data_IF_647511798291
#
_entry.id   IF_647511798291
#
_cell.length_a   1.000
_cell.length_b   1.000
_cell.length_c   1.000
_cell.angle_alpha   90.00
_cell.angle_beta   90.00
_cell.angle_gamma   90.00
#
_symmetry.space_group_name_H-M   'P 1'
#
loop_
_entity.id
_entity.type
_entity.pdbx_description
1 polymer ?
#
# COMPACT_ATOMS: atom_id res chain seq x y z
N UNK A 1 6.85 13.26 7.65
CA UNK A 1 7.48 13.94 6.68
C UNK A 1 8.13 13.02 5.31
N UNK A 2 7.70 13.64 4.08
CA UNK A 2 8.31 12.47 3.07
C UNK A 2 9.85 13.30 2.61
N UNK A 3 10.66 12.33 3.14
CA UNK A 3 12.38 12.76 2.75
C UNK A 3 12.97 13.81 1.19
N UNK A 4 13.63 15.09 1.85
CA UNK A 4 13.61 15.66 0.93
C UNK A 4 15.15 15.91 0.69
N UNK A 5 15.73 16.18 -0.91
CA UNK A 5 17.03 16.60 -1.00
C UNK A 5 17.27 18.03 -0.84
N UNK A 6 18.14 18.44 0.13
CA UNK A 6 18.75 20.12 -0.18
C UNK A 6 19.86 20.00 -0.44
N UNK A 7 20.19 21.18 -1.18
CA UNK A 7 21.51 21.72 -1.31
C UNK A 7 22.11 22.92 -0.60
N UNK A 8 23.65 22.69 0.27
CA UNK A 8 24.13 23.92 0.97
C UNK A 8 25.42 24.11 0.66
N UNK A 9 25.76 25.41 0.27
CA UNK A 9 26.76 26.06 0.01
C UNK A 9 27.94 25.73 1.43
N UNK A 10 29.19 25.09 1.20
CA UNK A 10 29.88 24.82 2.77
C UNK A 10 30.97 25.96 2.69
N UNK A 11 31.73 26.07 3.81
CA UNK A 11 32.71 26.99 3.70
C UNK A 11 34.32 27.03 2.85
N UNK A 12 34.06 26.05 2.03
CA UNK A 12 35.44 25.94 0.70
C UNK A 12 34.64 26.05 -0.42
N UNK A 13 33.06 26.70 -0.38
CA UNK A 13 32.79 27.05 -1.90
C UNK A 13 32.25 25.88 -2.60
N UNK A 14 32.10 24.90 -2.31
CA UNK A 14 31.67 23.56 -2.66
C UNK A 14 29.91 23.35 -1.94
N UNK A 15 29.30 23.34 -3.44
CA UNK A 15 27.81 22.49 -2.78
C UNK A 15 27.62 21.42 -2.74
N UNK A 16 27.68 20.68 -1.22
CA UNK A 16 27.11 19.84 -0.60
C UNK A 16 25.44 19.22 -1.09
N UNK A 17 25.23 18.10 -1.41
CA UNK A 17 24.03 17.05 -1.27
C UNK A 17 23.71 16.38 -0.05
N UNK A 18 22.40 16.88 0.55
CA UNK A 18 22.04 16.28 1.87
C UNK A 18 20.66 15.25 1.39
N UNK A 19 20.22 14.69 2.19
CA UNK A 19 19.11 13.75 2.52
C UNK A 19 18.55 14.12 3.70
N UNK A 20 17.09 14.74 4.07
CA UNK A 20 16.56 14.87 5.13
C UNK A 20 15.45 13.72 5.10
N UNK A 21 15.51 13.23 6.30
CA UNK A 21 14.45 11.97 6.24
C UNK A 21 12.79 11.95 6.92
N UNK A 22 13.67 12.94 8.10
CA UNK A 22 13.05 13.29 9.65
C UNK A 22 13.13 13.83 10.49
N UNK A 23 12.42 14.90 11.14
CA UNK A 23 12.42 15.80 12.19
C UNK A 23 12.13 14.83 13.84
N UNK A 24 13.01 14.40 14.45
CA UNK A 24 12.65 14.02 15.63
C UNK A 24 13.03 15.19 16.85
N UNK A 25 12.53 15.41 18.06
CA UNK A 25 13.00 16.36 19.20
C UNK A 25 13.73 17.47 18.66
N UNK A 26 13.38 18.29 17.65
CA UNK A 26 14.25 19.37 17.07
C UNK A 26 15.60 19.75 16.18
N UNK A 27 15.92 17.77 16.06
CA UNK A 27 16.56 17.45 15.40
C UNK A 27 16.50 16.98 14.35
N UNK A 28 16.93 17.02 12.87
CA UNK A 28 16.94 16.44 11.61
C UNK A 28 18.00 15.49 11.92
N UNK A 29 17.30 14.44 11.19
CA UNK A 29 17.71 12.73 10.52
C UNK A 29 18.28 13.35 9.34
N UNK A 30 19.62 13.32 9.25
CA UNK A 30 20.37 13.81 7.45
C UNK A 30 21.37 13.03 7.39
N UNK A 31 21.52 12.58 6.17
CA UNK A 31 22.87 11.86 5.40
C UNK A 31 23.06 12.89 4.27
N UNK A 32 24.63 12.83 4.73
CA UNK A 32 25.93 13.49 3.54
C UNK A 32 26.20 13.13 2.68
N UNK A 33 25.58 13.14 1.13
CA UNK A 33 25.74 12.16 0.20
C UNK A 33 27.25 12.73 -0.70
N UNK A 34 27.79 13.90 -1.07
CA UNK A 34 28.63 14.41 -0.83
C UNK A 34 28.99 16.02 -1.27
N UNK A 35 30.24 16.82 -1.09
CA UNK A 35 30.47 18.07 -2.14
C UNK A 35 30.95 17.93 -3.79
N UNK A 36 29.84 18.73 -4.28
CA UNK A 36 30.03 18.81 -5.76
C UNK A 36 30.89 20.24 -6.14
N UNK A 37 31.89 20.64 -7.26
CA UNK A 37 32.34 22.10 -7.30
C UNK A 37 31.91 22.54 -8.86
N UNK A 38 31.32 21.49 -9.46
CA UNK A 38 30.51 21.76 -10.73
C UNK A 38 29.02 21.50 -10.56
N UNK A 39 28.03 22.18 -11.51
CA UNK A 39 26.74 22.12 -11.99
C UNK A 39 26.54 20.34 -12.10
N UNK A 40 27.29 19.77 -13.08
CA UNK A 40 27.19 18.77 -13.30
C UNK A 40 27.50 17.67 -12.36
N UNK A 41 28.50 18.00 -11.29
CA UNK A 41 28.62 17.09 -10.34
C UNK A 41 27.56 17.20 -9.42
N UNK A 42 27.41 18.79 -9.34
CA UNK A 42 26.00 18.45 -8.40
C UNK A 42 23.93 17.96 -8.96
N UNK A 43 24.26 17.63 -10.11
CA UNK A 43 23.07 16.88 -10.94
C UNK A 43 23.30 15.16 -10.24
N UNK A 44 24.64 15.02 -10.55
CA UNK A 44 24.99 13.35 -10.86
C UNK A 44 24.93 12.97 -9.29
N UNK A 45 25.05 13.86 -8.01
CA UNK A 45 24.82 13.97 -6.68
C UNK A 45 23.32 13.84 -6.42
N UNK A 46 22.55 14.31 -7.26
CA UNK A 46 20.81 14.56 -6.90
C UNK A 46 20.70 12.99 -7.18
N UNK A 47 20.64 12.51 -8.41
CA UNK A 47 20.46 11.44 -9.16
C UNK A 47 20.76 10.34 -7.91
N UNK A 48 22.27 10.14 -7.37
CA UNK A 48 22.65 9.20 -6.39
C UNK A 48 21.61 9.85 -5.31
N UNK A 49 21.21 10.72 -4.67
CA UNK A 49 20.52 10.70 -3.42
C UNK A 49 18.94 11.00 -3.36
N UNK A 50 18.51 10.48 -5.19
CA UNK A 50 17.31 10.04 -5.14
C UNK A 50 17.09 8.56 -4.91
N UNK A 51 18.10 8.03 -4.90
CA UNK A 51 17.91 6.16 -4.77
C UNK A 51 17.47 5.85 -3.63
N UNK A 52 18.18 6.54 -2.39
CA UNK A 52 17.55 5.91 -0.74
C UNK A 52 16.34 6.12 -0.55
N UNK A 53 15.74 7.29 -1.59
CA UNK A 53 14.18 8.13 -1.57
C UNK A 53 13.22 7.63 -1.56
N UNK A 54 14.07 6.63 -3.12
CA UNK A 54 12.81 5.90 -3.60
C UNK A 54 12.72 4.29 -3.05
N UNK A 55 13.56 4.28 -2.03
CA UNK A 55 13.73 2.56 -0.98
C UNK A 55 14.22 1.70 -2.07
N UNK A 56 14.32 0.59 -1.24
CA UNK A 56 14.27 -0.88 -2.12
C UNK A 56 13.17 -1.23 -2.75
N UNK A 57 12.62 -0.38 -3.62
CA UNK A 57 11.34 -1.15 -3.81
C UNK A 57 12.08 -1.54 -5.29
N UNK A 58 11.72 -3.11 -5.51
CA UNK A 58 12.39 -3.25 -6.90
C UNK A 58 12.10 -2.75 -7.97
N UNK A 59 13.48 -2.36 -9.13
CA UNK A 59 13.15 -1.32 -9.81
C UNK A 59 12.38 -3.51 -10.70
N UNK A 60 11.33 -3.24 -10.85
CA UNK A 60 10.62 -4.21 -12.12
C UNK A 60 11.36 -4.06 -13.30
N UNK A 61 12.61 -4.04 -13.41
CA UNK A 61 13.04 -4.42 -14.62
C UNK A 61 12.65 -4.87 -16.02
N UNK A 62 12.51 -4.42 -16.80
CA UNK A 62 11.91 -5.38 -18.20
C UNK A 62 12.43 -6.96 -18.33
N UNK A 63 13.62 -7.63 -17.65
CA UNK A 63 13.91 -8.78 -17.19
C UNK A 63 13.33 -9.34 -16.67
N UNK A 64 11.78 -9.47 -16.60
CA UNK A 64 11.36 -10.97 -16.85
C UNK A 64 11.14 -11.91 -17.53
N UNK A 65 12.66 -12.50 -17.49
CA UNK A 65 12.56 -13.60 -18.82
C UNK A 65 11.33 -14.55 -19.05
N UNK A 66 10.60 -13.91 -19.74
CA UNK A 66 9.51 -14.85 -20.03
C UNK A 66 9.82 -15.62 -21.25
N UNK A 67 10.43 -16.79 -21.38
CA UNK A 67 10.42 -17.94 -22.43
C UNK A 67 10.46 -17.47 -23.73
N UNK A 68 11.56 -18.29 -24.59
CA UNK A 68 11.74 -17.92 -26.24
C UNK A 68 10.02 -18.19 -26.63
N UNK A 69 9.37 -17.16 -27.32
CA UNK A 69 7.91 -17.44 -27.74
C UNK A 69 6.74 -16.70 -27.51
N UNK A 70 7.24 -15.43 -26.35
CA UNK A 70 6.55 -14.25 -26.52
C UNK A 70 6.27 -13.72 -27.49
N UNK A 71 6.00 -13.40 -28.37
CA UNK A 71 6.28 -11.97 -28.88
C UNK A 71 5.82 -10.50 -28.59
N UNK A 72 6.65 -10.43 -28.01
CA UNK A 72 7.06 -8.77 -27.38
C UNK A 72 6.81 -8.13 -28.06
N UNK A 73 6.13 -7.39 -28.79
CA UNK A 73 5.79 -6.18 -29.21
C UNK A 73 4.74 -5.82 -27.90
N UNK A 74 5.16 -5.67 -26.55
CA UNK A 74 4.88 -5.17 -26.30
C UNK A 74 5.57 -3.77 -25.82
N UNK A 75 5.25 -2.48 -26.41
CA UNK A 75 5.37 -1.62 -26.88
C UNK A 75 5.97 -0.90 -25.67
N UNK A 76 7.02 -0.73 -24.76
CA UNK A 76 7.95 -0.14 -23.59
C UNK A 76 8.04 1.69 -24.50
N UNK A 77 6.85 2.01 -23.78
CA UNK A 77 6.73 3.31 -24.70
C UNK A 77 8.38 4.34 -24.77
N UNK A 78 8.88 4.80 -26.06
CA UNK A 78 10.48 5.43 -25.88
C UNK A 78 10.29 6.74 -25.12
N UNK A 79 11.76 7.30 -24.99
CA UNK A 79 11.55 8.79 -24.42
C UNK A 79 10.46 9.43 -25.34
N UNK A 80 10.86 9.47 -26.77
CA UNK A 80 10.34 10.45 -27.97
C UNK A 80 8.70 10.07 -28.07
N UNK A 81 8.47 8.75 -27.33
CA UNK A 81 6.71 8.39 -27.71
C UNK A 81 6.36 8.08 -26.06
N UNK A 82 6.36 8.42 -25.13
CA UNK A 82 5.76 7.94 -23.72
C UNK A 82 4.60 7.54 -23.99
N UNK A 83 3.62 6.83 -23.40
CA UNK A 83 2.57 6.23 -23.13
C UNK A 83 2.35 6.60 -21.85
N UNK A 84 0.53 7.82 -22.18
CA UNK A 84 -0.21 7.73 -21.11
C UNK A 84 -0.11 7.28 -20.19
N UNK A 85 0.34 6.93 -18.61
CA UNK A 85 -0.12 6.17 -18.00
C UNK A 85 -1.83 6.39 -17.51
N UNK A 86 -2.55 5.74 -17.69
CA UNK A 86 -4.11 6.67 -16.77
C UNK A 86 -4.56 6.11 -15.91
N UNK A 87 -4.03 4.59 -15.66
CA UNK A 87 -4.52 4.36 -14.05
C UNK A 87 -3.47 2.96 -14.15
N UNK A 88 -2.94 3.09 -12.12
CA UNK A 88 -2.28 2.34 -11.65
C UNK A 88 -3.10 1.29 -10.69
N UNK A 89 -2.58 0.18 -10.56
CA UNK A 89 -3.16 -0.95 -9.78
C UNK A 89 -2.63 -1.96 -8.93
N UNK A 90 -2.97 -2.12 -7.71
CA UNK A 90 -2.45 -3.31 -7.11
C UNK A 90 -2.67 -4.68 -7.29
N UNK A 91 -3.36 -4.78 -8.50
CA UNK A 91 -3.88 -6.56 -8.90
C UNK A 91 -3.59 -7.72 -8.54
N UNK A 92 -2.34 -7.79 -8.62
CA UNK A 92 -1.84 -9.07 -7.57
C UNK A 92 -2.13 -9.07 -5.98
N UNK A 93 -1.70 -7.85 -5.56
CA UNK A 93 -2.36 -8.02 -3.66
C UNK A 93 -3.96 -8.00 -3.75
N UNK A 94 -4.64 -7.67 -4.92
CA UNK A 94 -6.51 -7.53 -4.83
C UNK A 94 -6.82 -8.75 -4.72
N UNK A 95 -6.20 -9.68 -6.33
CA UNK A 95 -6.27 -11.23 -6.48
C UNK A 95 -5.99 -12.32 -5.43
N UNK A 96 -4.54 -11.54 -4.46
CA UNK A 96 -4.72 -13.07 -3.68
C UNK A 96 -5.38 -12.64 -2.48
N UNK A 97 -6.30 -11.18 -1.89
CA UNK A 97 -7.11 -11.54 -1.23
C UNK A 97 -7.87 -12.00 -1.58
N UNK A 98 -8.55 -11.62 -2.78
CA UNK A 98 -10.42 -12.38 -3.41
C UNK A 98 -9.67 -13.93 -3.42
N UNK A 99 -8.80 -14.71 -3.41
CA UNK A 99 -8.24 -15.72 -3.42
C UNK A 99 -8.33 -16.42 -2.08
N UNK A 100 -7.70 -15.52 -1.52
CA UNK A 100 -7.77 -16.02 0.25
C UNK A 100 -9.39 -15.80 0.81
N UNK A 101 -10.06 -15.09 0.69
CA UNK A 101 -11.31 -14.83 0.60
C UNK A 101 -12.07 -15.67 0.83
N UNK A 102 -12.28 -16.31 -1.13
CA UNK A 102 -12.93 -17.83 -1.66
C UNK A 102 -12.31 -19.16 -0.84
N UNK A 103 -11.07 -19.10 -0.66
CA UNK A 103 -10.65 -20.63 -0.37
C UNK A 103 -11.37 -20.43 1.31
N UNK A 104 -11.21 -19.50 1.87
CA UNK A 104 -11.98 -19.13 3.42
C UNK A 104 -13.60 -19.63 3.09
N UNK A 105 -13.70 -19.04 2.07
CA UNK A 105 -15.33 -19.27 1.82
C UNK A 105 -16.12 -18.09 2.23
N UNK A 106 -15.57 -17.49 2.74
CA UNK A 106 -16.35 -15.87 2.92
C UNK A 106 -17.59 -15.17 2.21
N UNK A 107 -17.37 -15.72 0.77
CA UNK A 107 -17.45 -15.52 -0.74
C UNK A 107 -19.05 -16.37 -0.36
N UNK A 108 -19.18 -17.58 0.25
CA UNK A 108 -20.31 -17.93 0.08
C UNK A 108 -21.16 -17.79 1.46
N UNK A 109 -20.10 -17.63 2.87
CA UNK A 109 -20.77 -16.97 3.85
C UNK A 109 -21.61 -15.86 3.72
N UNK A 110 -20.99 -14.62 2.81
CA UNK A 110 -21.30 -13.56 3.22
C UNK A 110 -22.59 -13.38 1.83
N UNK A 111 -23.33 -14.42 1.36
CA UNK A 111 -23.95 -14.73 0.12
C UNK A 111 -23.78 -13.56 -0.79
N UNK A 112 -22.16 -14.06 -1.46
CA UNK A 112 -21.55 -13.64 -2.81
C UNK A 112 -21.89 -11.26 -2.36
N UNK A 113 -22.24 -10.87 -1.30
CA UNK A 113 -22.21 -9.61 -0.85
C UNK A 113 -20.55 -9.07 -1.14
N UNK A 114 -20.27 -8.39 -2.74
CA UNK A 114 -19.62 -7.62 -2.84
C UNK A 114 -19.06 -6.44 -2.21
N UNK A 115 -20.15 -5.92 -1.42
CA UNK A 115 -19.56 -4.51 -0.61
C UNK A 115 -19.09 -5.01 0.95
N UNK A 116 -19.64 -6.32 1.04
CA UNK A 116 -18.86 -6.69 2.39
C UNK A 116 -17.26 -7.22 2.12
N UNK A 117 -16.81 -8.31 1.04
CA UNK A 117 -15.96 -8.64 -0.03
C UNK A 117 -14.90 -7.13 -0.16
N UNK A 118 -15.28 -6.00 -0.58
CA UNK A 118 -14.52 -5.12 -0.55
C UNK A 118 -14.00 -4.67 0.77
N UNK A 119 -15.06 -4.34 1.58
CA UNK A 119 -15.10 -3.97 3.37
C UNK A 119 -13.80 -4.96 4.19
N UNK A 120 -13.66 -6.52 3.70
CA UNK A 120 -12.67 -7.21 4.26
C UNK A 120 -11.62 -6.63 3.59
N UNK A 121 -11.12 -6.50 2.31
CA UNK A 121 -9.95 -5.91 1.49
C UNK A 121 -9.33 -4.79 1.76
N UNK A 122 -10.30 -3.73 2.49
CA UNK A 122 -9.60 -2.33 2.74
C UNK A 122 -9.06 -3.01 4.17
N UNK A 123 -10.09 -3.30 4.94
CA UNK A 123 -9.33 -3.71 6.31
C UNK A 123 -8.36 -4.38 6.39
N UNK A 124 -8.17 -5.27 5.72
CA UNK A 124 -6.65 -5.86 5.08
C UNK A 124 -5.63 -4.94 4.80
N UNK A 125 -5.62 -3.81 3.75
CA UNK A 125 -5.08 -3.08 3.22
C UNK A 125 -4.53 -2.21 4.48
N UNK A 126 -5.91 -1.55 4.97
CA UNK A 126 -5.19 -0.66 5.88
C UNK A 126 -6.47 -0.85 7.21
N UNK A 127 -6.05 -0.77 8.74
CA UNK A 127 -7.03 -0.85 9.55
C UNK A 127 -7.40 0.69 9.78
N UNK A 128 -8.10 1.17 8.95
CA UNK A 128 -9.05 2.43 9.16
C UNK A 128 -9.97 2.84 9.47
N UNK A 129 -10.63 3.76 9.71
CA UNK A 129 -11.94 3.88 10.22
C UNK A 129 -12.99 3.66 8.97
N UNK A 130 -13.94 3.72 9.39
CA UNK A 130 -15.44 3.31 7.90
C UNK A 130 -15.71 4.57 7.44
N UNK A 131 -14.76 5.73 7.26
CA UNK A 131 -15.13 6.67 6.25
C UNK A 131 -13.70 6.76 5.15
N UNK A 132 -12.59 5.90 5.71
CA UNK A 132 -11.29 5.71 5.09
C UNK A 132 -11.18 4.40 3.93
N UNK A 133 -12.84 3.34 3.58
CA UNK A 133 -12.49 2.36 2.88
C UNK A 133 -12.94 2.59 1.57
N UNK A 134 -13.63 4.44 0.94
CA UNK A 134 -13.48 4.46 -0.51
C UNK A 134 -12.11 4.52 -0.95
N UNK A 135 -11.36 5.63 -0.07
CA UNK A 135 -9.64 5.99 -0.22
C UNK A 135 -9.10 4.91 -0.36
N UNK A 136 -9.24 3.83 0.90
CA UNK A 136 -8.11 2.71 1.17
C UNK A 136 -8.12 1.89 -0.74
N UNK A 137 -9.47 1.53 -0.99
CA UNK A 137 -9.90 0.74 -2.36
C UNK A 137 -9.31 1.59 -3.74
N UNK A 138 -9.73 3.11 -3.85
CA UNK A 138 -8.92 3.64 -4.65
C UNK A 138 -7.25 3.58 -4.74
N UNK A 139 -6.60 3.72 -3.53
CA UNK A 139 -5.30 3.61 -3.44
C UNK A 139 -4.91 2.66 -4.07
N UNK A 140 -5.64 1.41 -4.08
CA UNK A 140 -5.38 0.19 -4.55
C UNK A 140 -5.77 -0.10 -5.84
N UNK A 141 -6.63 0.83 -6.31
CA UNK A 141 -7.32 0.93 -7.91
C UNK A 141 -8.42 -0.01 -8.10
N UNK A 142 -9.01 -0.24 -7.13
CA UNK A 142 -10.10 -0.97 -6.96
C UNK A 142 -11.23 0.47 -6.93
N UNK A 143 -12.73 -0.32 -7.35
CA UNK A 143 -13.69 -0.21 -7.28
C UNK A 143 -14.20 0.02 -5.97
N UNK A 144 -14.58 0.81 -5.62
CA UNK A 144 -15.69 0.69 -3.92
C UNK A 144 -17.27 1.24 -4.15
N UNK A 145 -18.06 0.20 -3.44
CA UNK A 145 -19.59 0.80 -3.21
C UNK A 145 -19.42 2.60 -2.54
N UNK A 146 -20.68 2.87 -3.01
CA UNK A 146 -20.81 3.89 -2.52
C UNK A 146 -20.78 4.28 -0.93
N UNK A 147 -20.69 5.53 0.09
CA UNK A 147 -20.90 5.41 1.16
C UNK A 147 -22.32 5.27 1.42
N UNK A 148 -23.39 5.68 0.87
CA UNK A 148 -24.89 5.49 0.79
C UNK A 148 -25.02 3.83 1.01
N UNK A 149 -24.86 3.19 0.23
CA UNK A 149 -24.82 1.75 0.04
C UNK A 149 -24.19 0.85 1.07
N UNK A 150 -22.97 1.41 1.15
CA UNK A 150 -22.29 0.81 2.75
C UNK A 150 -22.95 0.99 3.71
N UNK A 151 -23.74 2.70 4.02
CA UNK A 151 -24.20 2.42 5.08
C UNK A 151 -25.60 1.45 5.56
N UNK A 152 -26.27 1.38 4.41
CA UNK A 152 -27.34 0.54 4.22
C UNK A 152 -27.19 -1.11 4.45
N UNK A 153 -26.33 -1.59 3.96
CA UNK A 153 -25.30 -3.31 4.15
C UNK A 153 -24.95 -3.39 6.02
N UNK A 154 -24.83 -2.06 6.38
CA UNK A 154 -23.75 -2.37 7.32
C UNK A 154 -24.76 -2.84 8.86
N UNK A 155 -26.32 -2.60 9.27
CA UNK A 155 -27.25 -3.85 9.63
C UNK A 155 -27.00 -4.77 9.83
N UNK A 156 -26.87 -5.66 8.25
CA UNK A 156 -27.12 -7.36 8.32
C UNK A 156 -26.02 -7.56 8.28
N UNK A 157 -24.37 -6.92 8.60
CA UNK A 157 -23.37 -7.37 8.70
C UNK A 157 -23.68 -7.54 10.58
N UNK A 158 -24.27 -6.86 11.20
CA UNK A 158 -24.15 -7.01 13.19
C UNK A 158 -25.45 -7.73 13.29
N UNK A 159 -26.22 -8.58 12.53
CA UNK A 159 -26.81 -9.49 12.72
C UNK A 159 -26.38 -10.98 13.38
N UNK A 160 -26.94 -11.48 14.43
CA UNK A 160 -26.20 -12.78 14.97
C UNK A 160 -26.15 -13.76 13.70
N UNK A 161 -26.99 -13.80 12.69
CA UNK A 161 -27.23 -14.86 11.43
C UNK A 161 -25.85 -14.61 10.51
N UNK A 162 -25.57 -12.96 10.58
CA UNK A 162 -24.61 -12.73 9.32
C UNK A 162 -23.22 -13.27 10.31
N UNK A 163 -22.93 -13.07 11.39
CA UNK A 163 -21.67 -12.98 12.62
C UNK A 163 -21.34 -14.84 12.45
N UNK A 164 -22.50 -15.06 12.80
CA UNK A 164 -22.42 -16.73 12.69
C UNK A 164 -21.72 -17.58 11.47
N UNK A 165 -22.47 -17.22 10.77
CA UNK A 165 -21.74 -17.51 8.96
C UNK A 165 -19.98 -17.55 9.37
N UNK A 166 -20.47 -16.23 9.25
CA UNK A 166 -18.50 -15.24 8.90
C UNK A 166 -17.88 -16.36 9.65
N UNK A 167 -18.28 -16.50 11.07
CA UNK A 167 -17.80 -17.02 12.22
C UNK A 167 -17.06 -18.31 11.83
N UNK A 168 -18.15 -19.57 11.76
CA UNK A 168 -18.41 -20.61 11.28
C UNK A 168 -17.34 -20.79 10.45
N UNK A 169 -17.09 -20.35 9.05
CA UNK A 169 -16.25 -20.22 7.85
C UNK A 169 -15.02 -20.18 8.32
N UNK A 170 -14.62 -19.24 9.15
CA UNK A 170 -13.35 -19.10 9.60
C UNK A 170 -12.76 -19.69 10.36
N UNK A 171 -13.78 -20.08 11.73
CA UNK A 171 -13.16 -21.07 12.91
C UNK A 171 -12.86 -22.26 12.27
N UNK A 172 -13.90 -23.14 10.76
CA UNK A 172 -13.43 -24.41 10.30
C UNK A 172 -12.22 -24.37 9.79
N UNK A 173 -11.93 -22.97 8.94
CA UNK A 173 -10.54 -22.55 7.78
C UNK A 173 -9.64 -22.94 8.95
N UNK A 174 -9.61 -22.16 10.30
CA UNK A 174 -8.63 -21.95 10.86
C UNK A 174 -8.39 -23.45 11.92
N UNK A 175 -9.35 -24.37 11.92
CA UNK A 175 -9.15 -25.71 12.54
C UNK A 175 -9.65 -25.45 14.27
N UNK A 176 -10.25 -24.51 14.60
CA UNK A 176 -10.43 -24.10 15.77
C UNK A 176 -11.51 -25.21 16.65
N UNK A 177 -10.77 -25.98 17.41
CA UNK A 177 -11.65 -26.99 18.54
C UNK A 177 -11.68 -26.70 19.57
N UNK A 178 -12.23 -27.55 20.46
CA UNK A 178 -12.54 -27.05 21.58
C UNK A 178 -11.16 -26.59 22.92
N UNK A 179 -10.33 -26.84 22.50
CA UNK A 179 -9.16 -26.96 23.03
C UNK A 179 -8.02 -25.87 22.57
N UNK A 180 -8.42 -25.18 21.28
CA UNK A 180 -8.06 -23.99 20.81
C UNK A 180 -8.09 -22.67 21.78
N UNK A 181 -6.98 -21.82 22.13
CA UNK A 181 -7.20 -20.79 22.57
C UNK A 181 -6.94 -19.80 21.89
N UNK A 182 -7.59 -18.79 21.81
CA UNK A 182 -8.14 -17.34 20.66
C UNK A 182 -7.35 -16.28 21.32
N UNK A 183 -5.64 -15.88 21.16
CA UNK A 183 -5.31 -14.52 22.02
C UNK A 183 -5.77 -13.51 21.23
N UNK A 184 -6.69 -12.59 21.20
CA UNK A 184 -6.95 -11.37 20.36
C UNK A 184 -6.00 -9.77 21.06
N UNK A 185 -5.19 -9.35 20.54
CA UNK A 185 -4.52 -8.25 20.99
C UNK A 185 -5.40 -6.85 20.69
N UNK A 186 -6.09 -6.62 21.93
CA UNK A 186 -7.20 -5.14 21.34
C UNK A 186 -6.59 -3.65 21.20
N UNK A 187 -4.84 -4.08 21.50
CA UNK A 187 -3.82 -2.57 21.53
C UNK A 187 -3.76 -2.12 19.97
N UNK A 188 -4.62 -2.74 18.79
CA UNK A 188 -4.36 -2.14 17.42
C UNK A 188 -5.33 -1.37 17.18
N UNK A 189 -6.78 -1.53 18.21
CA UNK A 189 -7.78 -0.44 17.28
C UNK A 189 -7.70 1.21 17.84
N UNK A 190 -6.63 1.43 18.57
CA UNK A 190 -6.15 2.61 19.32
C UNK A 190 -5.87 3.59 17.89
N UNK A 191 -6.43 3.71 16.89
CA UNK A 191 -5.60 4.79 15.92
C UNK A 191 -6.32 5.77 15.98
N UNK A 192 -5.92 7.03 16.82
CA UNK A 192 -6.43 8.05 16.08
C UNK A 192 -7.23 9.11 16.64
N UNK A 193 -7.97 9.71 18.40
CA UNK A 193 -8.46 11.07 19.12
C UNK A 193 -7.29 11.11 19.56
N UNK A 194 -6.49 11.83 19.53
CA UNK A 194 -5.67 12.86 19.60
C UNK A 194 -4.72 13.82 18.11
N UNK A 195 -5.47 14.85 18.36
CA UNK A 195 -5.02 16.30 17.65
C UNK A 195 -4.94 17.06 19.00
N UNK A 196 -4.16 17.57 19.31
CA UNK A 196 -3.65 18.61 20.15
C UNK A 196 -3.10 19.31 19.05
#
# INVERSE_FOLDING_TARGET
MQPKIRTVTTASGATAVQIIYSYAGGTASMEHIGPAHTDTEVAALKAEAQRPIQGDQLELGPDLDLGPGADLSRATGTAEQPFEVTAQCSGYLLDAIDTAYRVIGLDVAADGDEVFAGLVTARILQPGSKLDFIRVLAEAGAESASYSTIKRRLPRYATEQFRDAVTSVCADHARIGPSSLVLYDVTTLYWGLFSI
#
